data_IF_483499225167
#
_entry.id   IF_483499225167
#
_cell.length_a   1.000
_cell.length_b   1.000
_cell.length_c   1.000
_cell.angle_alpha   90.00
_cell.angle_beta   90.00
_cell.angle_gamma   90.00
#
_symmetry.space_group_name_H-M   'P 1'
#
loop_
_entity.id
_entity.type
_entity.pdbx_description
1 polymer ?
#
# COMPACT_ATOMS: atom_id res chain seq x y z
N UNK A 1 -6.93 -19.39 -20.48
CA UNK A 1 -6.48 -18.10 -19.86
C UNK A 1 -6.59 -18.76 -18.68
N UNK A 2 -4.96 -18.52 -17.96
CA UNK A 2 -4.55 -18.73 -17.02
C UNK A 2 -4.95 -17.62 -16.20
N UNK A 3 -5.85 -17.78 -14.71
CA UNK A 3 -5.98 -16.70 -14.11
C UNK A 3 -4.52 -16.70 -13.19
N UNK A 4 -3.88 -15.49 -13.48
CA UNK A 4 -2.31 -15.17 -12.96
C UNK A 4 -3.36 -15.27 -10.98
N UNK A 5 -3.12 -16.28 -10.12
CA UNK A 5 -2.84 -16.21 -8.94
C UNK A 5 -2.30 -14.40 -8.13
N UNK A 6 -3.39 -13.95 -7.67
CA UNK A 6 -3.09 -12.56 -6.94
C UNK A 6 -2.11 -13.40 -5.53
N UNK A 7 -1.44 -12.91 -5.30
CA UNK A 7 -0.69 -13.18 -3.79
C UNK A 7 -0.66 -12.01 -2.83
N UNK A 8 -0.63 -12.05 -1.75
CA UNK A 8 -1.01 -11.09 -1.13
C UNK A 8 0.29 -10.08 -0.92
N UNK A 9 0.50 -8.99 -0.49
CA UNK A 9 1.82 -8.31 -0.36
C UNK A 9 2.50 -8.93 0.77
N UNK A 10 3.89 -9.17 1.16
CA UNK A 10 4.35 -10.03 1.79
C UNK A 10 4.76 -8.22 2.85
N UNK A 11 4.98 -9.03 4.22
CA UNK A 11 5.67 -8.02 4.99
C UNK A 11 6.78 -6.71 4.50
N UNK A 12 6.84 -5.57 5.05
CA UNK A 12 7.57 -4.83 4.63
C UNK A 12 6.53 -3.25 4.33
N UNK A 13 8.31 -2.19 3.99
CA UNK A 13 8.10 -1.05 3.78
C UNK A 13 7.93 -0.74 2.24
N UNK A 14 6.70 -0.11 1.31
CA UNK A 14 6.55 0.50 0.54
C UNK A 14 6.05 1.59 -0.13
N UNK A 15 6.27 1.83 -1.67
CA UNK A 15 5.63 3.49 -1.97
C UNK A 15 4.66 2.65 -2.70
N UNK A 16 3.28 2.51 -2.61
CA UNK A 16 2.14 2.13 -3.26
C UNK A 16 1.67 3.47 -4.22
N UNK A 17 1.29 2.65 -5.47
CA UNK A 17 0.50 3.45 -6.73
C UNK A 17 -0.62 2.57 -6.88
N UNK A 18 -1.85 3.65 -7.16
CA UNK A 18 -3.10 3.12 -7.82
C UNK A 18 -2.73 2.98 -8.68
N UNK A 19 -3.81 1.94 -9.34
CA UNK A 19 -3.93 1.29 -10.96
C UNK A 19 -4.87 2.15 -11.58
N UNK A 20 -4.44 2.36 -12.93
CA UNK A 20 -5.75 3.49 -13.48
C UNK A 20 -6.72 2.93 -14.14
N UNK A 21 -7.99 3.58 -14.41
CA UNK A 21 -8.26 4.32 -13.82
C UNK A 21 -8.71 4.01 -11.96
N UNK A 22 -8.56 4.41 -11.14
CA UNK A 22 -9.24 4.33 -10.10
C UNK A 22 -10.31 5.27 -10.14
N UNK A 23 -11.28 4.77 -9.14
CA UNK A 23 -12.20 5.35 -8.85
C UNK A 23 -12.34 6.24 -8.16
N UNK A 24 -11.70 7.39 -8.25
CA UNK A 24 -11.12 8.57 -6.54
C UNK A 24 -12.59 9.11 -6.16
N UNK A 25 -13.77 8.45 -6.55
CA UNK A 25 -15.42 8.72 -5.59
C UNK A 25 -15.51 7.57 -5.35
N UNK A 26 -14.96 6.20 -4.89
CA UNK A 26 -15.98 5.20 -4.04
C UNK A 26 -15.42 5.91 -2.54
N UNK A 27 -16.39 6.27 -1.61
CA UNK A 27 -16.56 6.35 -0.40
C UNK A 27 -15.38 5.45 1.03
N UNK A 28 -14.80 4.53 0.17
CA UNK A 28 -13.94 3.74 1.19
C UNK A 28 -12.90 4.40 1.59
N UNK A 29 -12.27 5.69 1.12
CA UNK A 29 -11.39 6.31 1.43
C UNK A 29 -9.80 5.82 1.11
N UNK A 30 -9.89 4.88 -0.66
CA UNK A 30 -8.73 4.34 -1.10
C UNK A 30 -8.33 5.90 -1.91
N UNK A 31 -8.87 6.76 -2.24
CA UNK A 31 -8.34 8.12 -2.75
C UNK A 31 -7.48 8.92 -2.41
N UNK A 32 -7.35 9.14 -1.00
CA UNK A 32 -6.37 9.44 -0.18
C UNK A 32 -4.70 8.56 -0.70
N UNK A 33 -4.70 7.74 -0.93
CA UNK A 33 -3.56 7.20 -1.75
C UNK A 33 -3.06 8.04 -2.97
N UNK A 34 -4.01 8.38 -3.66
CA UNK A 34 -3.35 9.15 -4.91
C UNK A 34 -3.17 9.92 -4.86
N UNK A 35 -1.26 10.17 -5.62
CA UNK A 35 -1.16 9.48 -6.60
C UNK A 35 -0.48 8.60 -6.00
N UNK A 36 0.27 8.37 -5.00
CA UNK A 36 1.31 7.40 -4.33
C UNK A 36 1.05 7.62 -2.80
N UNK A 37 1.27 6.63 -1.83
CA UNK A 37 1.63 6.77 -0.38
C UNK A 37 2.52 6.07 0.19
N UNK A 38 3.10 6.20 1.49
CA UNK A 38 3.79 5.33 1.95
C UNK A 38 2.89 4.01 2.87
N UNK A 39 3.54 2.67 2.24
CA UNK A 39 2.07 1.71 3.22
C UNK A 39 3.39 0.58 3.90
N UNK A 40 2.76 0.11 5.02
CA UNK A 40 3.64 -1.07 5.68
C UNK A 40 2.45 -1.92 5.73
N UNK A 41 3.02 -3.14 4.89
CA UNK A 41 2.02 -4.46 5.31
C UNK A 41 3.06 -5.44 6.45
N UNK A 42 1.80 -6.45 6.86
CA UNK A 42 2.34 -7.11 7.57
C UNK A 42 2.02 -9.34 7.07
N UNK A 43 1.82 -8.57 5.97
CA UNK A 43 1.34 -10.09 5.14
C UNK A 43 -0.20 -10.46 5.10
N UNK A 44 -0.66 -9.75 5.82
CA UNK A 44 -2.51 -9.60 5.99
C UNK A 44 -3.11 -8.15 5.71
N UNK A 45 -2.68 -7.66 6.13
CA UNK A 45 -3.03 -5.82 6.60
C UNK A 45 -1.73 -5.08 5.97
N UNK A 46 -2.56 -3.94 5.05
CA UNK A 46 -1.85 -3.10 4.50
C UNK A 46 -2.16 -1.65 4.98
N UNK A 47 -1.53 -1.21 5.94
CA UNK A 47 -1.43 0.59 6.37
C UNK A 47 -1.10 1.72 5.57
N UNK A 48 -1.67 2.19 4.67
CA UNK A 48 -1.19 3.53 3.83
C UNK A 48 -1.12 4.63 4.69
N UNK A 49 -0.21 5.38 4.69
CA UNK A 49 0.45 6.38 5.29
C UNK A 49 0.71 7.58 4.20
N UNK A 50 0.41 9.17 4.70
CA UNK A 50 1.04 10.41 4.06
C UNK A 50 0.86 10.99 5.09
N UNK A 51 2.21 11.87 4.85
CA UNK A 51 2.56 13.15 5.73
C UNK A 51 2.61 12.47 6.92
N UNK A 52 2.92 10.71 7.12
CA UNK A 52 3.19 10.19 8.46
C UNK A 52 1.70 9.94 8.90
N UNK A 53 0.53 10.32 8.97
CA UNK A 53 -0.61 10.06 9.51
C UNK A 53 -1.16 8.59 8.59
N UNK A 54 -2.01 8.06 9.02
CA UNK A 54 -2.75 6.83 8.87
C UNK A 54 -3.83 7.22 7.68
N UNK A 55 -3.57 6.99 6.88
CA UNK A 55 -4.80 7.55 5.72
C UNK A 55 -6.03 6.36 5.60
N UNK A 56 -5.51 5.30 5.28
CA UNK A 56 -6.24 4.50 4.78
C UNK A 56 -5.51 2.66 5.26
N UNK A 57 -6.44 1.90 5.51
CA UNK A 57 -5.76 0.02 5.79
C UNK A 57 -6.98 -0.60 4.79
N UNK A 58 -6.34 -1.76 4.41
CA UNK A 58 -6.83 -2.47 3.73
C UNK A 58 -6.42 -3.99 3.69
N UNK A 59 -7.09 -5.44 3.55
CA UNK A 59 -6.12 -6.22 3.20
C UNK A 59 -5.17 -6.38 2.05
N UNK A 60 -4.03 -7.44 2.80
CA UNK A 60 -2.66 -7.49 1.57
C UNK A 60 -3.38 -8.30 0.23
N UNK A 61 -4.20 -8.91 -0.02
CA UNK A 61 -4.40 -9.13 -1.30
C UNK A 61 -5.11 -8.18 -1.86
N UNK A 62 -6.20 -7.50 -1.12
CA UNK A 62 -6.78 -6.25 -2.39
C UNK A 62 -6.08 -5.30 -2.46
N UNK A 63 -4.52 -4.64 -1.71
CA UNK A 63 -3.77 -3.75 -1.71
C UNK A 63 -3.03 -4.48 -3.04
N UNK A 64 -2.26 -5.93 -3.27
CA UNK A 64 -1.53 -6.32 -4.18
C UNK A 64 -2.64 -6.63 -5.70
N UNK A 65 -4.04 -6.42 -5.68
CA UNK A 65 -4.73 -6.51 -6.75
C UNK A 65 -4.97 -5.08 -7.37
N UNK A 66 -4.48 -4.03 -6.73
CA UNK A 66 -4.89 -2.43 -6.83
C UNK A 66 -3.90 -1.66 -6.70
N UNK A 67 -2.78 -1.44 -6.11
CA UNK A 67 -1.17 -1.38 -6.40
C UNK A 67 -0.67 -1.31 -6.81
N UNK A 68 0.06 -0.89 -7.70
CA UNK A 68 1.77 -1.29 -7.66
C UNK A 68 2.72 -0.81 -6.64
N UNK A 69 3.86 -1.58 -5.75
CA UNK A 69 4.41 -1.38 -5.03
C UNK A 69 5.70 -1.50 -5.21
N UNK A 70 6.75 0.07 -4.91
CA UNK A 70 8.10 -0.21 -5.02
C UNK A 70 8.80 -0.35 -3.36
N UNK A 71 9.39 -1.61 -3.16
CA UNK A 71 10.15 -1.59 -1.88
C UNK A 71 11.18 -0.27 -1.13
N UNK A 72 10.22 0.39 -0.23
CA UNK A 72 11.40 0.78 0.39
C UNK A 72 12.37 0.62 1.18
N UNK A 73 13.93 0.58 1.07
CA UNK A 73 14.35 0.55 2.50
C UNK A 73 14.25 1.00 3.63
N UNK A 74 13.38 0.32 4.41
CA UNK A 74 13.34 0.22 6.10
C UNK A 74 14.63 1.59 6.33
N UNK A 75 14.96 2.35 6.18
CA UNK A 75 15.34 3.40 6.02
C UNK A 75 16.06 3.62 7.90
N UNK A 76 17.03 3.05 8.54
CA UNK A 76 17.80 3.17 9.91
C UNK A 76 17.04 3.66 10.86
N UNK A 77 15.82 3.37 11.49
CA UNK A 77 15.70 4.36 12.83
C UNK A 77 16.78 4.74 12.93
N UNK A 78 17.03 6.51 12.73
CA UNK A 78 18.11 7.18 13.87
C UNK A 78 18.71 6.40 15.13
N UNK A 79 19.59 5.76 15.66
CA UNK A 79 20.00 5.09 16.24
C UNK A 79 20.37 6.42 17.45
N UNK A 80 19.22 7.08 17.76
CA UNK A 80 19.79 8.13 19.43
C UNK A 80 20.75 7.46 19.95
N UNK A 81 21.89 7.69 20.07
CA UNK A 81 23.07 7.21 21.22
C UNK A 81 22.84 8.00 21.92
#
# INVERSE_FOLDING_TARGET
>A
MSRKSIEALPSGHYWAVPHAPFPLDGGNGHDEVFPGAHCISDGKWVTFYKDGEEVWACNALYAAAHFDFVPIPADRSPTVD
#
